data_IF_943436320299
#
_entry.id   IF_943436320299
#
_cell.length_a   1.000
_cell.length_b   1.000
_cell.length_c   1.000
_cell.angle_alpha   90.00
_cell.angle_beta   90.00
_cell.angle_gamma   90.00
#
_symmetry.space_group_name_H-M   'P 1'
#
loop_
_entity.id
_entity.type
_entity.pdbx_description
1 polymer ?
#
# COMPACT_ATOMS: atom_id res chain seq x y z
N UNK A 1 0.41 13.94 -12.42
CA UNK A 1 0.30 14.55 -11.02
C UNK A 1 0.52 15.86 -10.85
N UNK A 2 1.57 16.35 -11.45
CA UNK A 2 2.73 17.43 -10.94
C UNK A 2 1.67 18.37 -11.96
N UNK A 3 1.72 18.32 -12.75
CA UNK A 3 1.18 19.63 -14.26
C UNK A 3 -0.68 19.53 -13.29
N UNK A 4 -0.97 18.45 -12.78
CA UNK A 4 -2.59 18.93 -12.34
C UNK A 4 -2.71 19.65 -10.94
N UNK A 5 -1.45 19.76 -10.35
CA UNK A 5 -1.70 20.00 -8.76
C UNK A 5 -0.89 21.74 -9.00
N UNK A 6 -0.11 21.91 -9.74
CA UNK A 6 0.66 22.86 -10.54
C UNK A 6 -0.60 23.95 -10.90
N UNK A 7 -1.43 23.16 -12.16
CA UNK A 7 -2.29 24.09 -12.82
C UNK A 7 -3.52 24.33 -11.58
N UNK A 8 -4.09 23.48 -10.71
CA UNK A 8 -4.87 23.46 -9.90
C UNK A 8 -4.70 24.76 -8.67
N UNK A 9 -3.18 24.74 -8.60
CA UNK A 9 -3.19 25.89 -7.30
C UNK A 9 -2.86 27.49 -7.99
N UNK A 10 -2.31 27.02 -9.17
CA UNK A 10 -2.39 28.49 -10.41
C UNK A 10 -3.71 28.71 -10.76
N UNK A 11 -4.46 27.76 -10.65
CA UNK A 11 -6.13 28.57 -11.24
C UNK A 11 -6.52 29.12 -9.87
N UNK A 12 -6.38 28.78 -8.29
CA UNK A 12 -6.75 29.13 -7.36
C UNK A 12 -6.20 31.01 -7.25
N UNK A 13 -5.18 30.77 -7.62
CA UNK A 13 -4.39 31.95 -7.53
C UNK A 13 -4.77 33.21 -8.27
N UNK A 14 -4.92 32.62 -9.66
CA UNK A 14 -5.39 33.18 -10.80
C UNK A 14 -7.06 34.13 -10.28
N UNK A 15 -7.95 32.70 -10.42
CA UNK A 15 -9.16 33.30 -9.59
C UNK A 15 -9.64 34.34 -8.53
N UNK A 16 -8.50 34.23 -7.43
CA UNK A 16 -8.76 35.11 -6.14
C UNK A 16 -7.93 36.46 -6.79
N UNK A 17 -6.57 36.84 -7.20
CA UNK A 17 -6.05 37.90 -8.01
C UNK A 17 -6.92 38.50 -9.15
N UNK A 18 -8.24 37.92 -9.88
CA UNK A 18 -9.03 38.07 -10.90
C UNK A 18 -10.29 38.90 -9.60
N UNK A 19 -10.78 38.40 -8.32
CA UNK A 19 -11.85 38.52 -7.73
C UNK A 19 -11.32 39.75 -6.96
N UNK A 20 -10.00 40.31 -6.31
CA UNK A 20 -9.78 41.02 -5.62
C UNK A 20 -9.68 41.79 -6.69
N UNK A 21 -9.02 41.65 -7.95
CA UNK A 21 -9.26 43.56 -8.73
C UNK A 21 -9.88 43.68 -9.34
N UNK A 22 -11.44 42.71 -9.75
CA UNK A 22 -12.92 43.19 -9.42
C UNK A 22 -13.62 44.02 -8.80
N UNK A 23 -13.09 43.02 -7.55
CA UNK A 23 -14.24 44.05 -6.08
C UNK A 23 -12.89 45.55 -5.93
N UNK A 24 -11.59 45.60 -6.47
CA UNK A 24 -11.04 47.12 -6.17
C UNK A 24 -12.00 48.12 -7.07
N UNK A 25 -11.96 47.70 -8.52
CA UNK A 25 -12.14 48.36 -9.21
C UNK A 25 -13.96 49.02 -8.72
N UNK A 26 -14.39 48.12 -8.71
CA UNK A 26 -15.77 48.30 -8.01
C UNK A 26 -16.42 49.15 -7.05
N UNK A 27 -15.10 48.99 -5.92
CA UNK A 27 -14.52 50.03 -5.01
C UNK A 27 -14.48 51.34 -5.57
N UNK A 28 -13.54 51.75 -6.21
CA UNK A 28 -13.37 52.49 -6.81
C UNK A 28 -14.36 53.41 -7.51
N UNK A 29 -15.00 52.68 -8.27
CA UNK A 29 -16.50 53.59 -8.86
C UNK A 29 -17.55 54.10 -8.27
N UNK A 30 -17.71 53.21 -7.13
CA UNK A 30 -18.54 53.34 -5.88
C UNK A 30 -18.40 54.56 -5.27
N UNK A 31 -16.66 54.77 -5.12
CA UNK A 31 -16.39 55.82 -4.25
C UNK A 31 -16.06 56.87 -5.07
N UNK A 32 -15.98 56.92 -6.40
CA UNK A 32 -16.49 57.85 -7.30
C UNK A 32 -17.66 58.58 -7.61
N UNK A 33 -18.62 57.86 -7.63
CA UNK A 33 -19.80 58.15 -7.24
C UNK A 33 -20.56 58.98 -6.02
N UNK A 34 -19.59 58.27 -5.00
CA UNK A 34 -20.30 59.19 -3.98
C UNK A 34 -19.47 60.50 -3.93
N UNK A 35 -18.53 60.43 -4.28
CA UNK A 35 -17.49 61.95 -4.05
C UNK A 35 -18.34 62.80 -5.22
N UNK A 36 -18.66 62.17 -6.43
CA UNK A 36 -19.63 63.34 -7.11
C UNK A 36 -20.86 63.63 -6.89
N UNK A 37 -21.61 62.94 -5.97
CA UNK A 37 -22.94 63.28 -4.90
C UNK A 37 -22.79 64.24 -4.21
N UNK A 38 -21.74 64.13 -3.30
CA UNK A 38 -21.21 64.78 -2.12
C UNK A 38 -20.44 66.40 -3.10
N UNK A 39 -20.40 66.62 -4.08
CA UNK A 39 -19.33 67.52 -4.69
C UNK A 39 -20.71 68.43 -5.14
N UNK A 40 -21.75 67.89 -5.62
CA UNK A 40 -22.95 68.21 -6.34
C UNK A 40 -23.70 68.27 -5.38
N UNK A 41 -24.27 68.22 -4.05
CA UNK A 41 -24.49 68.51 -2.95
C UNK A 41 -24.36 69.88 -2.27
N UNK A 42 -22.82 70.10 -2.46
CA UNK A 42 -22.00 71.18 -1.65
C UNK A 42 -22.31 72.29 -2.84
N UNK A 43 -22.13 72.16 -4.26
CA UNK A 43 -22.74 72.80 -5.34
C UNK A 43 -23.77 73.46 -5.38
N UNK A 44 -25.40 72.56 -4.72
CA UNK A 44 -26.88 73.08 -4.76
C UNK A 44 -26.36 73.82 -4.02
N UNK A 45 -25.89 73.80 -2.39
CA UNK A 45 -26.37 74.74 -1.21
C UNK A 45 -25.07 76.09 -1.37
N UNK A 46 -24.23 76.21 -2.43
CA UNK A 46 -23.74 77.80 -2.71
C UNK A 46 -24.22 78.02 -3.48
N UNK A 47 -25.23 77.54 -4.96
CA UNK A 47 -26.15 78.04 -5.66
C UNK A 47 -27.68 78.50 -4.73
N UNK A 48 -27.68 78.11 -3.96
CA UNK A 48 -28.80 78.61 -3.07
C UNK A 48 -29.03 79.81 -1.99
N UNK A 49 -27.58 79.89 -1.99
CA UNK A 49 -26.86 81.23 -1.00
C UNK A 49 -26.82 82.04 -1.41
N UNK A 50 -26.30 82.27 -2.84
CA UNK A 50 -25.91 83.13 -4.06
C UNK A 50 -27.27 84.29 -4.60
N UNK A 51 -27.43 85.07 -4.65
CA UNK A 51 -28.12 85.87 -5.09
C UNK A 51 -28.03 86.15 -6.18
N UNK A 52 -27.02 86.40 -7.30
CA UNK A 52 -26.54 86.77 -8.34
C UNK A 52 -25.92 85.38 -9.78
N UNK A 53 -26.31 84.01 -8.51
CA UNK A 53 -26.41 82.71 -10.01
C UNK A 53 -25.12 82.81 -10.39
N UNK A 54 -24.06 83.52 -10.05
CA UNK A 54 -22.72 83.39 -10.77
C UNK A 54 -21.68 82.43 -10.14
N UNK A 55 -21.58 81.91 -10.51
CA UNK A 55 -20.14 80.48 -9.49
C UNK A 55 -19.24 80.81 -9.92
N UNK A 56 -19.15 82.26 -9.41
CA UNK A 56 -17.57 83.23 -9.33
C UNK A 56 -16.55 82.25 -8.56
N UNK A 57 -17.01 81.50 -7.34
CA UNK A 57 -16.32 81.11 -6.48
C UNK A 57 -15.79 79.78 -6.68
N UNK A 58 -16.17 78.65 -7.82
CA UNK A 58 -15.91 76.96 -7.78
C UNK A 58 -14.35 77.04 -7.91
N UNK A 59 -13.30 77.63 -8.06
CA UNK A 59 -12.23 77.64 -8.24
C UNK A 59 -11.52 78.12 -7.07
N UNK A 60 -11.65 77.53 -5.78
CA UNK A 60 -10.64 78.00 -4.95
C UNK A 60 -8.97 77.45 -4.66
N UNK A 61 -8.46 78.33 -4.81
CA UNK A 61 -6.78 78.15 -5.25
C UNK A 61 -6.83 76.74 -4.33
N UNK A 62 -6.42 75.66 -5.09
CA UNK A 62 -5.94 74.33 -3.97
C UNK A 62 -5.18 74.42 -2.62
N UNK A 63 -5.57 74.47 -1.79
CA UNK A 63 -4.89 74.67 -0.56
C UNK A 63 -3.39 74.02 -0.35
N UNK A 64 -2.13 74.63 -0.10
CA UNK A 64 -1.09 73.94 -0.09
C UNK A 64 -0.99 72.52 0.53
N UNK A 65 -2.25 71.88 1.23
CA UNK A 65 -1.85 70.81 2.25
C UNK A 65 -2.73 69.57 1.31
N UNK A 66 -3.59 70.15 0.51
CA UNK A 66 -4.03 69.27 -0.75
C UNK A 66 -3.28 68.32 -1.34
N UNK A 67 -3.44 67.02 -0.65
CA UNK A 67 -2.85 66.20 -1.85
C UNK A 67 -2.74 66.27 -3.22
N UNK A 68 -1.70 65.87 -3.98
CA UNK A 68 -1.27 66.48 -5.09
C UNK A 68 -1.95 65.60 -7.02
N UNK A 69 -3.27 64.80 -6.03
CA UNK A 69 -4.17 64.17 -6.81
C UNK A 69 -5.40 63.77 -6.42
N UNK A 70 -5.82 65.11 -6.01
CA UNK A 70 -7.58 65.14 -5.90
C UNK A 70 -7.90 65.01 -7.50
N UNK A 71 -8.90 64.49 -8.11
CA UNK A 71 -9.57 64.75 -9.35
C UNK A 71 -10.06 65.94 -9.80
N UNK A 72 -10.17 66.52 -11.02
CA UNK A 72 -10.26 67.35 -11.19
C UNK A 72 -11.98 67.54 -11.54
N UNK A 73 -12.67 68.26 -10.64
CA UNK A 73 -14.08 68.45 -10.68
C UNK A 73 -14.49 69.60 -11.26
N UNK A 74 -15.61 69.37 -12.07
CA UNK A 74 -15.88 69.92 -12.80
C UNK A 74 -17.29 69.90 -12.79
N UNK A 75 -17.96 72.02 -13.41
CA UNK A 75 -19.37 71.95 -12.95
C UNK A 75 -19.68 72.21 -14.19
N UNK A 76 -21.33 72.23 -14.55
CA UNK A 76 -21.76 72.83 -15.68
C UNK A 76 -23.50 72.97 -15.38
N UNK A 77 -24.20 74.19 -15.40
CA UNK A 77 -25.60 73.78 -15.52
C UNK A 77 -26.19 74.52 -16.76
N UNK A 78 -27.14 73.62 -16.85
CA UNK A 78 -28.02 74.06 -18.60
C UNK A 78 -29.06 73.95 -18.22
N UNK A 79 -30.09 74.74 -19.28
CA UNK A 79 -31.22 74.79 -19.42
C UNK A 79 -31.75 73.42 -19.84
N UNK A 80 -33.02 73.65 -20.03
CA UNK A 80 -33.97 72.07 -20.20
C UNK A 80 -33.82 72.25 -21.94
N UNK A 81 -33.26 73.07 -22.69
CA UNK A 81 -33.24 72.92 -24.54
C UNK A 81 -31.81 72.74 -24.34
N UNK A 82 -31.05 72.50 -23.50
CA UNK A 82 -29.30 72.20 -23.29
C UNK A 82 -28.53 73.32 -23.89
N UNK A 83 -28.93 74.41 -22.97
CA UNK A 83 -28.51 75.37 -23.46
C UNK A 83 -26.65 75.81 -22.08
N UNK A 84 -26.07 76.22 -22.34
CA UNK A 84 -25.24 76.41 -21.21
C UNK A 84 -25.52 77.43 -20.38
N UNK A 85 -25.68 77.95 -19.23
CA UNK A 85 -26.16 78.55 -18.41
C UNK A 85 -24.94 79.47 -17.35
N UNK A 86 -24.14 78.03 -16.97
CA UNK A 86 -22.57 78.75 -16.53
C UNK A 86 -22.22 77.04 -16.47
N UNK A 87 -20.44 77.07 -16.44
CA UNK A 87 -19.60 75.79 -16.01
C UNK A 87 -18.15 76.88 -15.75
N UNK A 88 -18.22 75.49 -15.01
CA UNK A 88 -16.40 75.97 -14.96
C UNK A 88 -15.35 76.12 -16.17
N UNK A 89 -14.43 77.04 -15.76
CA UNK A 89 -13.42 77.27 -17.21
C UNK A 89 -12.60 75.99 -17.36
N UNK A 90 -12.51 75.43 -18.54
CA UNK A 90 -12.20 74.54 -19.20
C UNK A 90 -12.81 73.55 -19.13
N UNK A 91 -13.74 73.37 -19.00
CA UNK A 91 -15.21 72.29 -19.34
C UNK A 91 -15.31 71.78 -20.67
N UNK A 92 -15.79 73.11 -21.52
CA UNK A 92 -16.14 73.12 -22.64
C UNK A 92 -15.25 72.83 -23.48
N UNK A 93 -13.88 72.54 -23.51
CA UNK A 93 -12.66 71.98 -24.11
C UNK A 93 -12.78 70.57 -24.19
N UNK A 94 -13.17 69.84 -23.09
CA UNK A 94 -13.15 68.58 -22.59
C UNK A 94 -14.22 67.88 -23.08
N UNK A 95 -15.37 68.45 -22.31
CA UNK A 95 -16.29 67.94 -22.16
C UNK A 95 -17.21 68.21 -22.91
N UNK A 96 -18.43 67.91 -23.83
CA UNK A 96 -19.63 68.05 -25.02
C UNK A 96 -20.55 68.47 -23.91
N UNK A 97 -21.51 69.56 -23.89
CA UNK A 97 -22.57 69.59 -22.91
C UNK A 97 -23.73 67.86 -23.38
N UNK A 98 -24.24 68.00 -22.62
CA UNK A 98 -25.29 66.95 -22.40
C UNK A 98 -26.08 67.16 -23.69
N UNK A 99 -26.79 66.08 -24.70
CA UNK A 99 -27.81 66.44 -25.20
C UNK A 99 -29.00 66.83 -25.11
N UNK A 100 -29.82 66.93 -25.63
CA UNK A 100 -31.31 67.24 -25.27
C UNK A 100 -32.63 65.95 -25.12
N UNK A 101 -31.77 65.31 -25.59
CA UNK A 101 -32.08 63.93 -25.78
C UNK A 101 -31.74 63.10 -24.50
N UNK A 102 -30.93 63.39 -23.95
CA UNK A 102 -30.32 62.78 -22.68
C UNK A 102 -30.95 63.55 -21.62
N UNK A 103 -30.86 64.66 -21.41
CA UNK A 103 -31.91 65.16 -20.48
C UNK A 103 -32.90 64.72 -20.30
N UNK A 104 -33.70 64.71 -21.18
CA UNK A 104 -35.47 64.03 -21.16
C UNK A 104 -35.24 62.37 -20.73
N UNK A 105 -34.26 61.85 -20.66
CA UNK A 105 -34.55 60.63 -19.80
C UNK A 105 -34.31 60.49 -18.39
N UNK A 106 -33.85 61.75 -18.07
CA UNK A 106 -33.27 62.18 -16.21
C UNK A 106 -34.77 62.22 -15.79
N UNK A 107 -35.10 60.99 -15.10
CA UNK A 107 -36.68 61.54 -14.29
C UNK A 107 -36.12 60.98 -13.15
N UNK A 108 -34.91 60.59 -12.33
CA UNK A 108 -34.63 60.35 -10.99
C UNK A 108 -34.20 61.60 -10.29
N UNK A 109 -34.64 62.14 -9.32
CA UNK A 109 -33.95 63.00 -8.50
C UNK A 109 -32.89 63.20 -8.10
N UNK A 110 -32.01 61.54 -7.80
CA UNK A 110 -30.75 61.54 -8.00
C UNK A 110 -30.18 61.66 -8.90
N UNK A 111 -30.83 61.97 -9.94
CA UNK A 111 -29.92 62.17 -11.50
C UNK A 111 -29.47 60.59 -12.40
N UNK A 112 -28.92 61.11 -12.89
CA UNK A 112 -27.86 59.91 -14.10
C UNK A 112 -26.85 59.79 -14.32
N UNK A 113 -25.88 58.99 -13.97
CA UNK A 113 -24.19 58.73 -14.09
C UNK A 113 -24.28 58.30 -15.10
N UNK A 114 -22.66 58.48 -15.93
CA UNK A 114 -22.64 58.45 -17.41
C UNK A 114 -20.63 58.78 -17.16
N UNK A 115 -20.37 57.88 -17.76
CA UNK A 115 -18.95 57.94 -18.71
C UNK A 115 -18.90 58.45 -19.71
N UNK A 116 -18.09 59.25 -20.15
CA UNK A 116 -17.76 59.97 -21.20
C UNK A 116 -16.14 60.51 -21.54
N UNK A 117 -15.95 59.85 -22.84
CA UNK A 117 -14.49 60.38 -23.33
C UNK A 117 -14.42 61.80 -23.08
N UNK A 118 -13.85 62.21 -23.23
CA UNK A 118 -13.03 63.73 -23.35
C UNK A 118 -12.67 63.41 -25.08
N UNK A 119 -12.64 65.10 -25.49
CA UNK A 119 -12.08 65.28 -26.73
C UNK A 119 -10.49 64.62 -26.88
N UNK A 120 -10.07 65.03 -25.53
CA UNK A 120 -8.59 64.63 -25.39
C UNK A 120 -8.37 63.10 -25.56
N UNK A 121 -9.69 62.14 -25.11
CA UNK A 121 -9.44 60.53 -24.72
C UNK A 121 -9.50 60.43 -23.74
N UNK A 122 -9.79 61.08 -22.65
CA UNK A 122 -9.39 61.25 -21.12
C UNK A 122 -10.86 60.37 -20.69
N UNK A 123 -11.18 59.80 -19.91
CA UNK A 123 -12.14 59.02 -19.48
C UNK A 123 -12.75 60.11 -17.90
N UNK A 124 -14.07 60.62 -18.05
CA UNK A 124 -14.68 61.30 -17.58
C UNK A 124 -15.89 60.65 -16.84
N UNK A 125 -16.24 60.50 -15.52
CA UNK A 125 -17.41 59.93 -15.13
C UNK A 125 -18.11 61.32 -14.85
N UNK A 126 -19.46 61.62 -15.06
CA UNK A 126 -20.51 62.57 -15.36
C UNK A 126 -22.03 62.21 -14.28
N UNK A 127 -22.11 63.15 -13.43
CA UNK A 127 -23.61 62.96 -12.60
C UNK A 127 -24.44 63.96 -13.23
N UNK A 128 -25.49 63.83 -13.85
CA UNK A 128 -26.69 64.83 -14.08
C UNK A 128 -27.56 64.81 -13.52
N UNK A 129 -28.26 65.98 -12.76
CA UNK A 129 -29.36 66.11 -11.81
C UNK A 129 -30.11 66.79 -12.03
N UNK A 130 -31.35 67.02 -11.51
CA UNK A 130 -32.51 68.57 -12.06
C UNK A 130 -32.05 69.00 -10.74
N UNK A 131 -32.58 70.40 -11.40
CA UNK A 131 -32.18 71.16 -9.57
C UNK A 131 -33.54 72.02 -10.37
N UNK A 132 -34.57 72.65 -8.86
CA UNK A 132 -35.17 73.68 -9.53
C UNK A 132 -34.80 75.23 -10.41
N UNK A 133 -35.57 75.80 -11.06
CA UNK A 133 -35.35 76.94 -11.46
C UNK A 133 -35.25 78.09 -10.62
N UNK A 134 -34.41 79.08 -10.95
CA UNK A 134 -34.36 80.28 -10.16
C UNK A 134 -35.78 80.79 -9.52
N UNK A 135 -36.97 80.22 -10.12
CA UNK A 135 -38.81 80.95 -10.03
C UNK A 135 -39.43 79.91 -10.17
N UNK A 136 -40.39 80.06 -9.55
CA UNK A 136 -40.84 78.42 -9.00
C UNK A 136 -42.15 77.84 -10.43
N UNK A 137 -42.04 79.17 -11.11
CA UNK A 137 -42.37 79.30 -12.49
C UNK A 137 -41.41 78.54 -13.67
N UNK A 138 -40.57 78.34 -13.71
CA UNK A 138 -39.48 78.19 -14.68
C UNK A 138 -39.45 76.74 -14.68
N UNK A 139 -38.91 76.45 -15.96
CA UNK A 139 -38.82 75.24 -16.45
C UNK A 139 -37.40 74.66 -15.03
N UNK A 140 -37.42 73.24 -15.18
CA UNK A 140 -36.37 72.60 -14.82
C UNK A 140 -35.05 72.83 -15.18
N UNK A 141 -33.84 73.32 -14.40
CA UNK A 141 -32.65 73.32 -15.04
C UNK A 141 -31.97 71.87 -14.82
N UNK A 142 -30.59 71.40 -15.63
CA UNK A 142 -29.35 70.48 -14.95
C UNK A 142 -28.62 70.69 -14.55
N UNK A 143 -27.40 70.32 -13.73
CA UNK A 143 -26.88 70.58 -13.12
C UNK A 143 -25.65 69.02 -13.38
N UNK A 144 -24.79 69.54 -14.05
CA UNK A 144 -23.94 68.45 -14.63
C UNK A 144 -23.15 68.59 -13.42
N UNK A 145 -21.82 67.28 -12.92
CA UNK A 145 -20.72 67.39 -12.41
C UNK A 145 -20.08 66.35 -12.86
N UNK A 146 -18.79 66.53 -13.17
CA UNK A 146 -17.88 65.90 -13.96
C UNK A 146 -16.17 65.72 -13.54
N UNK A 147 -16.07 64.30 -13.29
CA UNK A 147 -14.33 63.98 -12.49
C UNK A 147 -13.62 63.45 -13.71
N UNK A 148 -12.31 63.87 -13.48
CA UNK A 148 -11.35 63.45 -14.94
C UNK A 148 -11.05 62.19 -14.00
N UNK A 149 -11.17 60.95 -14.61
CA UNK A 149 -10.90 59.53 -14.27
C UNK A 149 -9.41 59.26 -14.87
N UNK A 150 -8.78 60.27 -15.60
CA UNK A 150 -7.50 59.73 -16.52
C UNK A 150 -6.15 59.41 -15.59
N UNK A 151 -6.28 59.70 -14.13
CA UNK A 151 -5.10 59.67 -12.94
C UNK A 151 -6.06 57.75 -12.44
N UNK A 152 -6.79 57.80 -11.98
CA UNK A 152 -7.56 56.22 -11.63
C UNK A 152 -7.30 55.18 -12.81
N UNK A 153 -7.58 55.53 -13.84
CA UNK A 153 -7.21 54.83 -15.23
C UNK A 153 -5.64 54.59 -15.62
N UNK A 154 -4.46 55.06 -15.24
CA UNK A 154 -3.04 55.04 -15.07
C UNK A 154 -2.42 54.22 -13.76
N UNK A 155 -3.15 54.55 -12.71
CA UNK A 155 -3.42 53.76 -11.63
C UNK A 155 -3.58 52.20 -11.52
N UNK A 156 -4.90 51.66 -12.43
CA UNK A 156 -5.23 50.99 -12.42
C UNK A 156 -4.41 50.02 -13.80
N UNK A 157 -4.46 50.49 -14.60
CA UNK A 157 -3.30 49.99 -15.41
C UNK A 157 -1.97 49.60 -14.77
N UNK A 158 -0.93 50.23 -14.45
CA UNK A 158 -0.54 50.17 -13.16
C UNK A 158 -0.61 48.58 -12.68
N UNK A 159 -1.64 48.95 -11.51
CA UNK A 159 -1.91 47.43 -10.82
C UNK A 159 -1.79 46.19 -11.71
N UNK A 160 -2.71 46.23 -13.51
CA UNK A 160 -3.14 45.40 -13.93
C UNK A 160 -1.28 44.80 -14.04
N UNK A 161 -0.72 45.34 -14.95
CA UNK A 161 0.77 45.09 -14.97
C UNK A 161 1.49 44.38 -14.03
N UNK A 162 1.58 44.61 -12.64
CA UNK A 162 1.89 43.94 -11.52
C UNK A 162 0.98 42.99 -11.25
N UNK A 163 0.03 42.67 -11.39
CA UNK A 163 -0.60 41.57 -11.11
C UNK A 163 -0.35 40.43 -12.29
N UNK A 164 -0.04 40.75 -13.94
CA UNK A 164 0.39 39.64 -14.71
C UNK A 164 2.21 39.82 -14.29
N UNK A 165 2.73 40.57 -13.56
CA UNK A 165 4.05 39.94 -12.71
C UNK A 165 3.30 38.93 -12.21
N UNK A 166 3.12 39.49 -10.78
CA UNK A 166 3.03 38.61 -10.04
C UNK A 166 2.34 37.42 -10.25
N UNK A 167 1.15 37.08 -11.24
CA UNK A 167 1.14 35.88 -11.79
C UNK A 167 1.84 35.19 -12.49
N UNK A 168 3.04 35.64 -13.16
CA UNK A 168 4.07 34.85 -13.63
C UNK A 168 4.51 33.98 -13.13
N UNK A 169 5.27 35.02 -11.94
CA UNK A 169 6.27 34.60 -11.12
C UNK A 169 5.73 33.19 -10.31
N UNK A 170 4.62 33.39 -10.17
CA UNK A 170 3.75 32.73 -9.18
C UNK A 170 3.54 31.07 -9.77
N UNK A 171 3.20 31.07 -11.18
CA UNK A 171 2.87 29.85 -11.98
C UNK A 171 4.62 29.30 -12.08
N UNK A 172 5.86 30.24 -12.23
CA UNK A 172 6.94 29.82 -12.70
C UNK A 172 7.06 28.98 -10.50
N UNK A 173 6.56 29.43 -9.99
CA UNK A 173 7.36 29.41 -8.29
C UNK A 173 6.27 27.75 -8.42
N UNK A 174 5.00 27.80 -8.82
CA UNK A 174 3.82 26.65 -8.73
C UNK A 174 4.61 25.64 -9.21
N UNK A 175 5.22 25.59 -10.79
CA UNK A 175 5.77 24.51 -11.41
C UNK A 175 7.05 23.95 -10.88
N UNK A 176 7.79 24.92 -10.08
CA UNK A 176 9.21 24.02 -9.52
C UNK A 176 8.78 23.24 -8.53
N UNK A 177 7.62 24.14 -7.49
CA UNK A 177 7.34 23.11 -5.99
C UNK A 177 6.67 21.93 -6.63
N UNK A 178 5.45 22.03 -7.40
CA UNK A 178 5.02 20.82 -8.26
C UNK A 178 6.33 19.74 -8.58
N UNK A 179 6.83 20.26 -9.58
CA UNK A 179 8.06 19.18 -9.86
C UNK A 179 8.94 18.39 -8.86
N UNK A 180 9.36 19.65 -7.93
CA UNK A 180 10.06 19.12 -6.83
C UNK A 180 9.57 17.83 -5.51
N UNK A 181 8.28 18.35 -5.20
CA UNK A 181 7.19 17.25 -5.14
C UNK A 181 6.97 15.68 -5.33
N UNK A 182 6.87 15.92 -6.73
CA UNK A 182 6.36 14.78 -7.46
C UNK A 182 7.96 14.21 -7.92
N UNK A 183 8.90 14.74 -8.07
CA UNK A 183 10.06 13.87 -7.89
C UNK A 183 10.61 12.93 -6.70
N UNK A 184 10.50 13.69 -5.07
CA UNK A 184 10.74 13.22 -4.26
C UNK A 184 9.63 12.54 -3.81
N UNK A 185 8.39 12.33 -4.15
CA UNK A 185 7.40 11.28 -3.98
C UNK A 185 7.31 10.25 -4.77
N UNK A 186 7.97 10.28 -6.18
CA UNK A 186 8.08 8.85 -6.46
C UNK A 186 8.87 8.43 -7.13
N UNK A 187 10.40 9.06 -7.02
CA UNK A 187 11.49 8.10 -6.28
C UNK A 187 11.44 6.96 -5.53
N UNK A 188 10.98 6.75 -4.48
CA UNK A 188 10.45 5.54 -3.83
C UNK A 188 10.06 4.55 -4.68
N UNK A 189 8.94 4.98 -4.84
CA UNK A 189 8.06 3.48 -5.71
C UNK A 189 8.82 3.07 -6.69
N UNK A 190 9.56 3.48 -7.89
CA UNK A 190 10.46 3.63 -8.60
C UNK A 190 11.38 2.86 -8.15
N UNK A 191 12.11 2.95 -6.92
CA UNK A 191 13.48 2.41 -6.20
C UNK A 191 12.43 0.63 -5.77
N UNK A 192 11.28 0.74 -5.31
CA UNK A 192 10.64 -0.89 -4.77
C UNK A 192 10.53 -1.34 -6.01
N UNK A 193 9.99 -0.56 -6.88
CA UNK A 193 9.76 -1.42 -8.52
C UNK A 193 10.73 -1.82 -8.91
N UNK A 194 11.54 -0.88 -9.06
CA UNK A 194 13.32 -1.80 -9.61
C UNK A 194 13.95 -2.97 -8.92
N UNK A 195 13.92 -2.90 -7.35
CA UNK A 195 14.02 -3.88 -6.41
C UNK A 195 13.54 -5.06 -6.52
N UNK A 196 12.20 -4.83 -6.57
CA UNK A 196 11.02 -6.13 -7.14
C UNK A 196 11.38 -6.83 -8.47
N UNK A 197 11.68 -6.17 -9.50
CA UNK A 197 11.74 -6.34 -10.72
C UNK A 197 13.26 -7.00 -10.72
N UNK A 198 14.15 -6.93 -9.98
CA UNK A 198 15.40 -7.53 -10.08
C UNK A 198 15.35 -9.43 -9.08
N UNK A 199 14.43 -8.97 -8.20
CA UNK A 199 14.03 -10.44 -7.48
C UNK A 199 14.07 -11.60 -8.32
N UNK A 200 15.28 -12.77 -8.31
CA UNK A 200 15.10 -14.16 -8.51
C UNK A 200 15.50 -14.75 -7.57
N UNK A 201 15.87 -15.86 -8.19
CA UNK A 201 15.96 -17.71 -6.88
C UNK A 201 17.67 -16.88 -6.45
N UNK A 202 17.92 -16.66 -7.34
CA UNK A 202 19.36 -15.90 -7.06
C UNK A 202 19.86 -14.70 -5.34
N UNK A 203 18.50 -13.80 -5.88
CA UNK A 203 18.68 -12.69 -5.02
C UNK A 203 17.60 -11.91 -4.44
N UNK A 204 16.89 -13.58 -4.23
CA UNK A 204 16.05 -13.57 -2.76
C UNK A 204 16.04 -13.25 -1.55
N UNK A 205 17.37 -13.06 -0.98
CA UNK A 205 17.84 -12.20 -0.08
C UNK A 205 18.18 -10.90 0.19
N UNK A 206 17.88 -10.18 -0.85
CA UNK A 206 17.74 -8.17 -1.21
C UNK A 206 16.23 -8.46 -0.71
N UNK A 207 16.97 -7.42 0.23
CA UNK A 207 15.32 -6.22 0.63
C UNK A 207 15.08 -5.00 0.39
N UNK A 208 14.08 -4.48 0.25
CA UNK A 208 13.92 -2.86 0.54
C UNK A 208 14.08 -2.25 1.38
N UNK A 209 14.96 -1.26 1.15
CA UNK A 209 15.27 -0.46 2.61
C UNK A 209 14.72 0.24 2.58
N UNK A 210 13.98 0.57 3.74
CA UNK A 210 12.84 1.47 4.61
C UNK A 210 13.46 2.63 5.20
N UNK A 211 14.61 2.71 5.43
CA UNK A 211 15.59 3.89 5.84
C UNK A 211 15.18 5.49 4.92
N UNK A 212 14.93 5.30 3.88
CA UNK A 212 14.67 6.81 2.86
C UNK A 212 12.83 6.83 2.14
N UNK A 213 12.17 5.72 2.39
CA UNK A 213 11.08 5.81 2.43
C UNK A 213 10.12 6.97 3.12
N UNK A 214 9.25 7.41 2.71
CA UNK A 214 7.88 7.81 3.35
C UNK A 214 7.16 7.29 4.23
N UNK A 215 6.64 7.84 5.40
CA UNK A 215 5.86 6.78 6.83
C UNK A 215 5.24 5.47 5.79
N UNK A 216 4.54 6.43 4.40
CA UNK A 216 3.10 5.91 3.92
C UNK A 216 3.72 4.08 2.95
N UNK A 217 5.13 4.52 2.85
CA UNK A 217 5.52 3.64 1.93
C UNK A 217 6.17 2.35 2.55
N UNK A 218 6.87 2.95 4.19
CA UNK A 218 7.38 1.83 5.33
C UNK A 218 6.37 0.72 5.38
N UNK A 219 5.54 0.56 5.96
CA UNK A 219 4.51 -0.45 5.51
C UNK A 219 4.44 -1.23 4.55
N UNK A 220 4.37 -0.70 3.19
CA UNK A 220 3.94 -1.63 2.03
C UNK A 220 5.94 -2.59 2.09
N UNK A 221 6.72 -1.84 2.35
CA UNK A 221 8.10 -2.34 1.94
C UNK A 221 7.92 -3.56 3.47
N UNK A 222 7.61 -3.27 4.19
CA UNK A 222 7.95 -4.22 5.37
C UNK A 222 7.24 -5.54 5.04
N UNK A 223 5.67 -5.14 4.19
CA UNK A 223 5.10 -6.21 3.59
C UNK A 223 5.66 -6.68 2.80
N UNK A 224 6.25 -6.54 1.93
CA UNK A 224 6.84 -6.87 0.68
C UNK A 224 8.19 -8.03 1.33
N UNK A 225 8.94 -7.21 2.22
CA UNK A 225 9.97 -8.21 2.79
C UNK A 225 9.57 -9.36 3.51
N UNK A 226 8.79 -9.12 3.83
CA UNK A 226 7.89 -10.10 5.21
C UNK A 226 7.31 -11.10 3.99
N UNK A 227 7.41 -11.39 2.64
CA UNK A 227 6.69 -12.19 1.67
C UNK A 227 8.41 -12.60 1.04
N UNK A 228 8.95 -11.44 0.72
CA UNK A 228 10.41 -12.36 0.53
C UNK A 228 10.82 -13.26 1.58
N UNK A 229 10.44 -13.43 2.80
CA UNK A 229 11.02 -13.87 3.60
C UNK A 229 10.74 -15.02 3.70
N UNK A 230 9.46 -15.51 3.26
CA UNK A 230 8.21 -16.51 3.36
C UNK A 230 9.09 -16.87 2.35
N UNK A 231 9.31 -16.86 0.97
CA UNK A 231 9.20 -17.18 -0.49
C UNK A 231 11.23 -17.65 -0.37
N UNK A 232 11.85 -16.86 0.38
CA UNK A 232 13.41 -17.74 0.89
C UNK A 232 13.64 -18.83 1.60
N UNK A 233 12.83 -18.85 2.46
CA UNK A 233 12.93 -19.95 3.21
C UNK A 233 11.67 -21.23 2.57
N UNK A 234 10.75 -21.10 1.34
CA UNK A 234 10.11 -21.96 0.83
C UNK A 234 11.04 -22.31 0.10
N UNK A 235 12.09 -21.46 -0.80
CA UNK A 235 12.93 -22.02 -1.64
C UNK A 235 14.08 -22.45 -1.27
N UNK A 236 14.29 -22.10 0.01
CA UNK A 236 15.60 -22.97 0.99
C UNK A 236 15.42 -24.52 0.85
N UNK A 237 14.00 -24.54 1.33
CA UNK A 237 13.74 -25.85 1.64
C UNK A 237 13.42 -26.77 0.84
N UNK A 238 12.94 -25.91 -0.71
CA UNK A 238 12.96 -27.20 -2.47
C UNK A 238 14.22 -27.21 -2.24
N UNK A 239 15.22 -26.53 -2.32
CA UNK A 239 16.44 -27.13 -2.74
C UNK A 239 17.37 -27.62 -2.12
N UNK A 240 16.89 -27.92 -0.76
CA UNK A 240 17.90 -28.83 0.33
C UNK A 240 16.67 -29.75 0.17
N UNK A 241 15.76 -29.56 -0.09
CA UNK A 241 14.79 -31.23 -0.18
C UNK A 241 15.38 -31.93 -1.62
N UNK A 242 15.50 -30.84 -2.57
CA UNK A 242 16.10 -31.69 -4.08
C UNK A 242 17.40 -32.37 -3.72
N UNK A 243 18.66 -31.71 -3.22
CA UNK A 243 20.08 -31.88 -2.86
C UNK A 243 20.07 -33.27 -2.04
N UNK A 244 19.21 -33.50 -0.89
CA UNK A 244 18.90 -34.63 -0.23
C UNK A 244 18.04 -35.56 -1.00
N UNK A 245 17.39 -35.49 -1.64
CA UNK A 245 16.99 -36.70 -2.72
C UNK A 245 17.86 -37.12 -3.60
N UNK A 246 18.65 -36.46 -4.13
CA UNK A 246 19.49 -36.53 -5.44
C UNK A 246 21.04 -37.12 -4.86
N UNK A 247 21.00 -37.08 -2.89
CA UNK A 247 22.18 -37.68 -2.61
C UNK A 247 21.72 -39.29 -2.05
N UNK A 248 20.28 -38.81 -1.46
CA UNK A 248 19.97 -40.22 -1.07
C UNK A 248 19.71 -41.73 -2.28
N UNK A 249 19.32 -41.14 -3.43
CA UNK A 249 19.32 -41.86 -4.61
C UNK A 249 20.49 -42.36 -5.12
N UNK A 250 21.83 -41.49 -5.02
CA UNK A 250 23.17 -41.74 -5.81
C UNK A 250 23.69 -42.92 -5.23
N UNK A 251 23.03 -43.01 -4.14
CA UNK A 251 24.40 -44.26 -3.06
C UNK A 251 23.75 -45.59 -3.57
N UNK A 252 22.61 -46.10 -3.79
CA UNK A 252 21.73 -46.95 -3.86
C UNK A 252 22.49 -47.57 -5.21
N UNK A 253 22.11 -46.59 -6.19
CA UNK A 253 22.16 -46.71 -7.65
C UNK A 253 23.81 -46.74 -7.83
N UNK A 254 24.59 -46.11 -7.07
CA UNK A 254 25.89 -46.47 -7.22
C UNK A 254 26.39 -47.92 -6.93
N UNK A 255 25.81 -48.67 -5.87
CA UNK A 255 25.80 -49.73 -5.30
C UNK A 255 25.45 -50.82 -5.93
N UNK A 256 24.09 -50.36 -6.79
CA UNK A 256 23.95 -51.31 -7.67
C UNK A 256 24.41 -51.38 -8.76
N UNK A 257 24.88 -50.06 -9.31
CA UNK A 257 26.18 -50.38 -10.45
C UNK A 257 27.40 -51.16 -10.22
N UNK A 258 27.89 -50.71 -8.98
CA UNK A 258 29.51 -51.15 -8.66
C UNK A 258 28.77 -53.05 -8.51
N UNK A 259 27.94 -53.50 -7.83
CA UNK A 259 27.69 -55.26 -7.81
C UNK A 259 27.66 -55.47 -9.45
N UNK A 260 27.08 -55.14 -10.13
CA UNK A 260 26.83 -55.01 -11.67
C UNK A 260 27.86 -55.24 -12.46
N UNK A 261 29.13 -54.22 -12.50
CA UNK A 261 30.18 -54.16 -12.78
C UNK A 261 31.07 -55.10 -12.19
N UNK A 262 31.08 -55.69 -10.78
CA UNK A 262 31.77 -56.74 -10.30
C UNK A 262 31.52 -58.20 -10.98
N UNK A 263 30.06 -58.47 -11.13
CA UNK A 263 29.30 -59.31 -11.37
C UNK A 263 29.67 -59.69 -12.93
N UNK A 264 30.11 -58.50 -13.80
CA UNK A 264 30.29 -58.76 -15.31
C UNK A 264 32.07 -58.88 -15.49
N UNK A 265 32.87 -58.68 -14.39
CA UNK A 265 34.31 -58.68 -14.56
C UNK A 265 34.70 -59.98 -14.66
N UNK A 266 34.39 -60.86 -14.47
CA UNK A 266 34.79 -62.97 -14.36
C UNK A 266 33.49 -63.31 -14.40
N UNK A 267 33.98 -64.51 -15.23
CA UNK A 267 32.50 -65.33 -14.68
C UNK A 267 33.01 -65.70 -13.60
N UNK A 268 31.51 -66.42 -13.13
CA UNK A 268 30.79 -66.72 -11.28
C UNK A 268 30.23 -68.02 -11.91
N UNK A 269 29.86 -68.49 -10.72
CA UNK A 269 29.10 -69.78 -10.83
C UNK A 269 27.82 -69.48 -10.50
N UNK A 270 26.28 -70.26 -11.29
CA UNK A 270 25.58 -69.52 -11.17
C UNK A 270 24.92 -69.31 -9.66
N UNK A 271 25.34 -69.94 -8.83
CA UNK A 271 25.06 -69.58 -7.08
C UNK A 271 25.29 -68.34 -7.54
N UNK A 272 26.77 -67.73 -7.42
CA UNK A 272 27.49 -66.55 -7.16
C UNK A 272 27.02 -65.33 -8.16
N UNK A 273 25.55 -65.96 -9.26
CA UNK A 273 25.22 -64.73 -9.74
C UNK A 273 23.90 -64.60 -9.40
N UNK A 274 23.03 -66.08 -8.72
CA UNK A 274 22.00 -65.29 -8.30
C UNK A 274 21.75 -64.88 -6.56
N UNK A 275 22.91 -64.68 -6.40
CA UNK A 275 23.28 -63.88 -4.85
C UNK A 275 23.17 -62.21 -5.62
N UNK A 276 24.37 -62.30 -6.29
CA UNK A 276 24.47 -60.73 -6.95
C UNK A 276 22.75 -60.67 -7.44
N UNK A 277 22.51 -60.89 -7.70
CA UNK A 277 20.88 -60.31 -8.55
C UNK A 277 19.65 -60.45 -7.09
N UNK A 278 19.69 -61.10 -6.08
CA UNK A 278 19.27 -61.21 -4.89
C UNK A 278 19.46 -59.93 -4.35
N UNK A 279 20.70 -59.73 -4.22
CA UNK A 279 21.36 -57.95 -3.97
C UNK A 279 20.82 -56.40 -4.49
N UNK A 280 21.23 -56.92 -5.65
CA UNK A 280 20.11 -55.88 -6.70
C UNK A 280 19.20 -55.61 -6.52
N UNK A 281 17.76 -57.12 -6.37
CA UNK A 281 16.65 -57.05 -6.29
C UNK A 281 16.04 -55.62 -5.02
N UNK A 282 17.21 -56.44 -4.00
CA UNK A 282 16.83 -55.72 -2.32
C UNK A 282 17.21 -54.31 -2.65
N UNK A 283 18.27 -53.80 -3.11
CA UNK A 283 18.58 -52.35 -3.55
C UNK A 283 17.45 -51.35 -4.40
N UNK A 284 16.85 -52.29 -5.48
CA UNK A 284 15.90 -51.61 -6.47
C UNK A 284 14.22 -51.55 -5.59
N UNK A 285 14.33 -52.47 -4.81
CA UNK A 285 13.05 -52.61 -3.43
C UNK A 285 12.96 -51.26 -2.68
N UNK A 286 14.41 -51.03 -2.09
CA UNK A 286 14.80 -49.98 -1.23
C UNK A 286 14.83 -48.47 -2.23
N UNK A 287 14.93 -48.14 -2.99
CA UNK A 287 15.11 -47.35 -4.11
C UNK A 287 13.65 -46.92 -4.08
N UNK A 288 12.54 -47.92 -4.75
CA UNK A 288 11.47 -47.59 -5.21
C UNK A 288 10.83 -47.67 -3.22
N UNK A 289 10.89 -48.05 -2.32
CA UNK A 289 10.22 -47.42 -0.95
C UNK A 289 10.66 -46.14 -0.96
N UNK A 290 11.81 -45.60 -1.34
CA UNK A 290 12.54 -43.90 -0.65
C UNK A 290 11.55 -43.20 -1.76
N UNK A 291 10.84 -43.69 -3.01
CA UNK A 291 10.67 -42.74 -3.95
C UNK A 291 8.92 -42.39 -3.24
N UNK A 292 8.47 -43.74 -3.18
CA UNK A 292 7.39 -43.96 -2.73
C UNK A 292 6.81 -43.09 -1.47
N UNK A 293 8.01 -42.94 -0.22
CA UNK A 293 7.56 -42.26 1.08
C UNK A 293 7.94 -40.43 0.38
N UNK A 294 9.02 -40.21 -0.59
CA UNK A 294 9.15 -38.57 -1.00
C UNK A 294 7.90 -38.48 -1.71
N UNK A 295 7.54 -39.24 -2.58
CA UNK A 295 6.02 -39.19 -3.46
C UNK A 295 5.12 -38.64 -2.41
N UNK A 296 4.64 -39.83 -0.87
CA UNK A 296 3.78 -39.55 -0.20
C UNK A 296 3.90 -38.06 1.07
N UNK A 297 5.12 -37.84 0.99
CA UNK A 297 5.75 -36.70 1.90
C UNK A 297 5.14 -35.33 0.94
N UNK A 298 5.85 -35.15 -0.20
CA UNK A 298 5.32 -34.32 -1.79
C UNK A 298 3.98 -34.18 -1.47
N UNK A 299 3.11 -34.91 -1.57
CA UNK A 299 1.29 -34.44 -1.43
C UNK A 299 0.89 -34.33 -0.21
N UNK A 300 1.74 -34.57 1.17
CA UNK A 300 1.03 -34.38 2.36
C UNK A 300 1.17 -32.90 2.27
N UNK A 301 2.25 -32.10 1.52
CA UNK A 301 2.56 -30.82 1.91
C UNK A 301 1.42 -29.54 1.12
N UNK A 302 0.60 -30.18 0.40
CA UNK A 302 0.00 -29.99 -1.49
C UNK A 302 -1.35 -30.14 -0.91
N UNK A 303 -1.77 -31.08 -0.56
CA UNK A 303 -3.17 -31.27 -0.91
C UNK A 303 -3.52 -32.06 0.55
N UNK A 304 -4.77 -31.03 1.37
CA UNK A 304 -5.91 -32.25 1.99
C UNK A 304 -6.56 -33.69 1.22
N UNK A 305 -6.06 -34.32 0.59
CA UNK A 305 -6.60 -35.67 -0.02
C UNK A 305 -7.31 -35.91 1.46
N UNK A 306 -8.91 -36.23 1.36
CA UNK A 306 -9.52 -36.88 2.04
C UNK A 306 -9.06 -38.23 2.58
N UNK A 307 -9.14 -38.15 4.34
CA UNK A 307 -8.94 -39.10 4.99
C UNK A 307 -9.82 -40.15 4.69
N UNK A 308 -9.28 -41.19 4.26
CA UNK A 308 -10.55 -42.68 4.17
C UNK A 308 -10.45 -42.85 5.91
N UNK A 309 -11.27 -42.71 7.14
CA UNK A 309 -11.40 -42.43 8.20
C UNK A 309 -12.19 -43.90 8.21
N UNK A 310 -11.84 -45.38 9.07
CA UNK A 310 -12.96 -45.61 9.45
C UNK A 310 -13.03 -45.98 11.19
N UNK A 311 -13.82 -46.32 11.60
CA UNK A 311 -13.89 -47.25 13.09
C UNK A 311 -13.12 -48.32 12.99
N UNK A 312 -11.60 -48.30 13.58
CA UNK A 312 -11.16 -49.58 14.11
C UNK A 312 -10.63 -49.36 15.42
N UNK A 313 -10.07 -50.60 15.63
CA UNK A 313 -9.82 -51.62 16.86
C UNK A 313 -8.33 -51.37 17.27
N UNK A 314 -8.10 -50.28 17.76
CA UNK A 314 -6.26 -50.03 18.05
C UNK A 314 -5.90 -50.88 18.54
N UNK A 315 -6.37 -51.52 19.69
CA UNK A 315 -5.64 -53.00 20.06
C UNK A 315 -5.20 -54.07 19.21
N UNK A 316 -5.83 -54.16 18.27
CA UNK A 316 -6.39 -55.01 17.10
C UNK A 316 -5.32 -54.60 15.90
N UNK A 317 -5.46 -53.35 15.73
CA UNK A 317 -4.56 -52.88 14.65
C UNK A 317 -2.48 -53.02 15.49
N UNK A 318 -2.58 -53.09 16.57
CA UNK A 318 -1.31 -52.50 17.37
C UNK A 318 -0.99 -54.41 17.03
N UNK A 319 -1.56 -55.07 17.91
CA UNK A 319 -1.48 -56.93 17.51
C UNK A 319 -1.00 -56.85 16.22
N UNK A 320 -1.55 -56.50 15.27
CA UNK A 320 -1.18 -57.26 13.98
C UNK A 320 -0.31 -56.10 13.14
N UNK A 321 0.66 -55.19 13.90
CA UNK A 321 1.73 -54.42 13.17
C UNK A 321 2.90 -55.53 14.25
N UNK A 322 2.79 -55.76 15.75
CA UNK A 322 3.37 -56.03 16.02
C UNK A 322 3.63 -57.34 15.40
N UNK A 323 2.85 -58.45 15.10
CA UNK A 323 2.27 -59.98 14.77
C UNK A 323 3.52 -59.70 12.98
N UNK A 324 3.62 -58.75 12.80
CA UNK A 324 4.04 -58.39 11.41
C UNK A 324 5.65 -58.50 11.62
N UNK A 325 6.27 -57.57 12.94
CA UNK A 325 7.77 -57.43 12.98
C UNK A 325 7.84 -58.18 14.52
N UNK A 326 7.30 -59.31 14.49
CA UNK A 326 7.89 -60.58 15.20
C UNK A 326 8.74 -61.37 15.03
N UNK A 327 8.99 -61.86 13.76
CA UNK A 327 10.22 -62.39 13.51
C UNK A 327 11.44 -61.27 13.16
N UNK A 328 11.34 -59.99 12.38
CA UNK A 328 12.47 -59.28 12.76
C UNK A 328 12.95 -59.20 14.01
N UNK A 329 12.02 -59.01 15.05
CA UNK A 329 11.80 -58.85 16.43
C UNK A 329 12.91 -59.85 17.24
N UNK A 330 12.46 -61.10 17.11
CA UNK A 330 13.06 -62.29 17.28
C UNK A 330 14.44 -62.70 17.08
N UNK A 331 14.72 -62.57 15.78
CA UNK A 331 16.10 -62.06 14.99
C UNK A 331 16.82 -61.19 15.68
N UNK A 332 16.37 -60.42 15.90
CA UNK A 332 17.28 -59.24 16.63
C UNK A 332 17.88 -59.59 17.91
N UNK A 333 16.72 -60.76 18.61
CA UNK A 333 16.69 -61.00 20.08
C UNK A 333 15.72 -59.80 21.18
N UNK A 334 14.85 -59.04 20.17
CA UNK A 334 14.30 -58.26 21.13
C UNK A 334 12.99 -58.68 21.09
N UNK A 335 12.15 -58.30 23.01
CA UNK A 335 11.31 -58.58 23.13
C UNK A 335 10.02 -57.48 22.87
N UNK A 336 9.19 -58.06 21.52
CA UNK A 336 8.08 -57.00 21.08
C UNK A 336 6.80 -57.50 21.87
N UNK A 337 5.79 -56.20 22.66
CA UNK A 337 5.17 -56.56 23.73
C UNK A 337 4.26 -55.59 22.86
N UNK A 338 2.45 -55.79 23.11
CA UNK A 338 1.78 -55.01 23.44
C UNK A 338 1.02 -54.94 24.30
N UNK A 339 0.72 -53.52 25.56
CA UNK A 339 0.13 -53.37 26.66
C UNK A 339 -0.99 -52.71 26.72
N UNK A 340 -1.67 -52.84 27.85
CA UNK A 340 -2.90 -51.42 27.70
C UNK A 340 -3.33 -51.26 26.86
N UNK A 341 -4.70 -52.12 26.17
CA UNK A 341 -5.13 -51.92 24.84
C UNK A 341 -6.34 -52.41 24.82
N UNK A 342 -7.18 -52.56 25.92
CA UNK A 342 -8.66 -52.85 25.51
C UNK A 342 -9.56 -51.99 25.50
N UNK A 343 -10.56 -52.30 24.41
CA UNK A 343 -11.43 -51.91 23.71
C UNK A 343 -11.05 -50.28 23.67
N UNK A 344 -10.83 -49.73 22.83
CA UNK A 344 -10.18 -48.62 22.10
C UNK A 344 -10.42 -48.38 20.75
N UNK A 345 -11.65 -47.53 20.64
CA UNK A 345 -11.93 -47.51 19.04
C UNK A 345 -11.88 -45.69 18.73
N UNK A 346 -11.19 -45.24 17.56
CA UNK A 346 -10.84 -44.13 17.01
C UNK A 346 -11.58 -44.15 15.54
N UNK A 347 -12.05 -43.30 14.87
CA UNK A 347 -12.20 -43.11 13.20
C UNK A 347 -10.94 -42.67 12.89
N UNK A 348 -10.15 -43.54 12.42
CA UNK A 348 -8.36 -43.30 11.31
C UNK A 348 -8.66 -44.07 10.44
N UNK A 349 -7.68 -43.21 9.39
CA UNK A 349 -6.78 -44.05 8.42
C UNK A 349 -6.82 -45.24 8.26
N UNK A 350 -6.99 -46.53 8.46
CA UNK A 350 -6.33 -47.57 9.13
C UNK A 350 -5.00 -47.75 8.18
N UNK A 351 -4.59 -47.62 6.77
CA UNK A 351 -3.23 -47.66 6.12
C UNK A 351 -2.28 -46.90 6.30
N UNK A 352 -2.48 -45.50 6.63
CA UNK A 352 -1.97 -44.89 7.34
C UNK A 352 -1.03 -45.05 8.68
N UNK A 353 -2.35 -45.33 9.25
CA UNK A 353 -2.21 -45.64 11.13
C UNK A 353 -1.34 -46.71 10.95
N UNK A 354 -1.48 -47.97 10.33
CA UNK A 354 -0.38 -49.35 10.12
C UNK A 354 1.13 -48.61 9.72
N UNK A 355 1.08 -47.81 8.91
CA UNK A 355 2.29 -47.21 8.40
C UNK A 355 3.15 -46.56 9.17
N UNK A 356 2.51 -45.49 10.24
CA UNK A 356 3.01 -45.13 11.26
C UNK A 356 3.36 -45.51 12.40
N UNK A 357 2.39 -46.56 12.52
CA UNK A 357 2.87 -47.73 13.96
C UNK A 357 4.38 -48.61 13.56
N UNK A 358 4.29 -48.98 11.89
CA UNK A 358 5.25 -49.76 11.55
C UNK A 358 6.88 -48.74 11.20
N UNK A 359 6.59 -48.04 10.88
CA UNK A 359 7.92 -46.47 10.89
C UNK A 359 8.52 -46.79 12.45
N UNK A 360 7.96 -46.37 13.29
CA UNK A 360 7.97 -46.44 14.49
C UNK A 360 8.33 -47.87 15.56
N UNK A 361 7.76 -48.44 15.12
CA UNK A 361 8.23 -50.11 15.58
C UNK A 361 9.91 -50.59 14.93
N UNK A 362 9.38 -49.96 13.25
CA UNK A 362 11.05 -50.57 12.65
C UNK A 362 12.45 -49.85 13.54
N UNK A 363 11.89 -48.79 13.28
CA UNK A 363 13.36 -47.32 14.48
C UNK A 363 13.13 -48.02 15.56
N UNK A 364 12.56 -48.71 16.71
CA UNK A 364 12.56 -48.68 17.64
C UNK A 364 13.92 -50.05 17.52
N UNK A 365 13.15 -51.00 16.72
CA UNK A 365 14.07 -52.55 16.73
C UNK A 365 15.38 -51.93 16.28
N UNK A 366 15.38 -51.14 15.42
CA UNK A 366 16.88 -51.18 14.87
C UNK A 366 17.91 -50.27 15.59
N UNK A 367 16.93 -49.80 17.03
CA UNK A 367 18.07 -49.09 18.05
C UNK A 367 18.35 -49.38 18.86
N UNK A 368 17.37 -50.62 19.00
CA UNK A 368 17.46 -51.40 20.50
C UNK A 368 18.19 -52.72 20.23
N UNK A 369 19.26 -53.19 21.59
CA UNK A 369 20.09 -53.86 21.15
C UNK A 369 19.50 -55.15 22.14
N UNK A 370 20.30 -56.41 21.55
CA UNK A 370 19.75 -57.78 21.80
C UNK A 370 19.78 -57.98 23.31
N UNK A 371 18.57 -58.44 23.66
CA UNK A 371 18.22 -58.41 25.14
C UNK A 371 17.32 -57.78 25.59
N UNK A 372 16.95 -56.48 24.72
CA UNK A 372 16.12 -55.27 24.97
C UNK A 372 14.56 -55.36 24.51
N UNK A 373 13.97 -54.60 24.95
CA UNK A 373 12.48 -54.63 24.46
C UNK A 373 11.47 -53.42 23.83
N UNK A 374 10.63 -53.74 23.37
CA UNK A 374 9.81 -52.68 22.53
C UNK A 374 8.64 -53.23 23.04
N UNK A 375 8.10 -51.42 23.10
CA UNK A 375 6.39 -51.86 24.40
C UNK A 375 5.73 -50.85 23.38
N UNK A 376 4.66 -51.63 22.64
CA UNK A 376 3.03 -50.79 22.03
C UNK A 376 2.08 -50.79 23.08
N UNK A 377 1.58 -49.12 23.25
CA UNK A 377 0.55 -49.29 24.06
C UNK A 377 -0.68 -48.23 23.61
N UNK A 378 -1.84 -48.31 24.11
CA UNK A 378 -2.92 -47.24 24.10
C UNK A 378 -3.69 -47.36 25.05
N UNK A 379 -3.97 -45.79 25.13
CA UNK A 379 -4.84 -45.61 26.45
C UNK A 379 -5.43 -44.05 25.61
N UNK A 380 -6.78 -43.67 26.71
CA UNK A 380 -7.85 -43.07 26.37
C UNK A 380 -7.94 -42.60 27.22
N UNK A 381 -7.72 -40.73 27.22
CA UNK A 381 -8.33 -39.73 27.95
C UNK A 381 -8.67 -38.48 27.83
N UNK A 382 -10.14 -38.77 28.36
CA UNK A 382 -11.50 -38.16 27.67
C UNK A 382 -11.87 -38.17 26.25
N UNK A 383 -11.28 -36.95 25.60
CA UNK A 383 -11.92 -36.94 23.84
C UNK A 383 -10.00 -37.41 23.22
N UNK A 384 -9.05 -37.97 23.92
CA UNK A 384 -7.69 -38.33 23.43
C UNK A 384 -7.58 -39.62 23.18
N UNK A 385 -7.51 -40.70 22.33
CA UNK A 385 -6.43 -41.03 21.49
C UNK A 385 -4.93 -40.95 21.91
N UNK A 386 -4.09 -41.67 23.00
CA UNK A 386 -3.01 -41.30 23.14
C UNK A 386 -2.11 -43.15 22.63
N UNK A 387 -1.83 -43.55 21.81
CA UNK A 387 -0.89 -44.20 21.04
C UNK A 387 0.72 -43.90 21.79
N UNK A 388 1.21 -44.93 22.59
CA UNK A 388 3.03 -45.05 23.36
C UNK A 388 3.56 -46.23 22.38
N UNK A 389 4.87 -45.72 21.66
CA UNK A 389 6.09 -46.70 21.61
C UNK A 389 7.17 -46.42 22.01
N UNK A 390 7.40 -47.15 22.81
CA UNK A 390 8.09 -47.09 24.26
C UNK A 390 9.72 -48.20 23.65
N UNK A 391 10.90 -48.18 23.70
CA UNK A 391 11.97 -48.98 23.56
C UNK A 391 12.91 -48.76 24.28
N UNK A 392 13.79 -50.28 24.79
CA UNK A 392 14.69 -49.55 25.53
C UNK A 392 16.44 -49.27 25.01
N UNK A 393 16.14 -49.09 23.90
CA UNK A 393 17.37 -48.60 22.68
C UNK A 393 18.52 -47.66 23.61
N UNK A 394 19.53 -47.17 22.22
CA UNK A 394 21.07 -46.46 22.58
C UNK A 394 19.97 -44.93 23.08
N UNK A 395 19.01 -44.92 22.82
CA UNK A 395 18.17 -43.39 23.29
C UNK A 395 18.74 -42.30 22.19
N UNK A 396 18.55 -40.93 22.04
CA UNK A 396 18.75 -39.88 21.77
C UNK A 396 19.25 -38.91 22.23
N UNK A 397 20.19 -38.34 22.28
CA UNK A 397 20.91 -36.90 22.81
C UNK A 397 19.31 -35.45 22.56
N UNK A 398 19.49 -34.78 23.92
CA UNK A 398 18.61 -33.46 23.84
C UNK A 398 18.76 -32.88 22.42
N UNK A 399 20.49 -32.80 22.16
CA UNK A 399 19.98 -30.95 21.15
C UNK A 399 19.48 -32.56 19.61
N UNK A 400 19.50 -33.25 19.70
CA UNK A 400 19.05 -34.05 18.63
C UNK A 400 17.53 -33.86 18.33
N UNK A 401 16.91 -34.25 19.91
CA UNK A 401 15.09 -34.07 19.56
C UNK A 401 14.29 -33.56 18.79
N UNK A 402 14.82 -32.05 19.11
CA UNK A 402 14.04 -30.73 17.64
C UNK A 402 14.39 -31.31 16.32
N UNK A 403 15.21 -31.97 16.21
CA UNK A 403 15.49 -32.39 14.51
C UNK A 403 14.67 -33.57 14.00
N UNK A 404 14.46 -34.82 15.32
CA UNK A 404 14.26 -36.09 14.81
C UNK A 404 13.34 -36.31 13.60
N UNK A 405 12.33 -35.07 13.52
CA UNK A 405 11.26 -35.09 12.99
C UNK A 405 11.36 -34.44 11.37
N UNK A 406 12.38 -34.11 11.30
CA UNK A 406 12.83 -33.27 9.66
C UNK A 406 13.47 -34.30 8.98
N UNK A 407 13.13 -34.10 7.76
CA UNK A 407 13.39 -35.01 6.51
C UNK A 407 14.72 -35.90 5.99
N UNK A 408 15.71 -36.42 6.26
CA UNK A 408 16.86 -37.25 5.92
C UNK A 408 17.46 -36.81 7.54
N UNK A 409 17.05 -36.57 8.51
CA UNK A 409 17.55 -36.47 9.82
C UNK A 409 18.48 -37.35 10.29
N UNK A 410 19.32 -37.95 10.46
CA UNK A 410 20.04 -38.68 10.97
C UNK A 410 20.80 -38.08 12.13
N UNK A 411 20.95 -38.99 13.49
CA UNK A 411 22.29 -38.40 14.76
C UNK A 411 23.68 -39.07 14.06
N UNK A 412 23.86 -40.11 13.38
CA UNK A 412 24.61 -40.71 13.25
C UNK A 412 24.96 -41.02 11.90
N UNK A 413 25.64 -39.76 10.69
CA UNK A 413 26.05 -40.31 9.49
C UNK A 413 26.91 -40.61 9.18
N UNK A 414 27.97 -41.48 10.13
CA UNK A 414 29.29 -42.18 10.23
C UNK A 414 28.97 -43.99 10.11
N UNK A 415 28.00 -43.98 10.23
CA UNK A 415 27.71 -45.53 11.02
C UNK A 415 27.20 -46.36 9.61
N UNK A 416 27.76 -46.92 8.71
CA UNK A 416 27.80 -47.42 7.28
C UNK A 416 27.20 -48.60 7.45
N UNK A 417 26.74 -49.45 9.00
CA UNK A 417 26.41 -50.20 9.10
C UNK A 417 24.80 -50.50 9.34
N UNK A 418 23.89 -49.43 8.91
CA UNK A 418 22.54 -49.61 9.30
C UNK A 418 21.89 -49.32 7.78
N UNK A 419 21.68 -50.17 6.49
CA UNK A 419 21.53 -50.19 5.41
C UNK A 419 19.93 -49.88 5.32
N UNK A 420 19.06 -49.72 6.38
CA UNK A 420 17.95 -49.24 6.41
C UNK A 420 17.47 -48.21 6.72
N UNK A 421 17.66 -47.72 7.42
CA UNK A 421 17.10 -45.92 7.71
C UNK A 421 17.68 -44.87 7.12
N UNK A 422 16.50 -44.48 5.81
CA UNK A 422 16.92 -42.91 5.26
C UNK A 422 16.70 -41.68 5.39
N UNK A 423 16.45 -41.81 7.34
CA UNK A 423 15.81 -40.70 8.07
C UNK A 423 14.28 -39.74 7.47
N UNK A 424 13.90 -40.57 7.20
CA UNK A 424 12.43 -40.41 6.13
C UNK A 424 11.54 -40.89 6.91
N UNK A 425 11.52 -41.87 8.10
CA UNK A 425 10.34 -42.55 8.78
C UNK A 425 9.76 -41.75 9.96
N UNK A 426 10.35 -41.30 10.54
CA UNK A 426 9.76 -40.32 11.41
C UNK A 426 9.01 -38.98 10.54
N UNK A 427 9.81 -37.70 9.63
CA UNK A 427 9.14 -37.28 9.23
C UNK A 427 7.33 -38.00 8.09
N UNK A 428 7.48 -38.82 7.88
CA UNK A 428 6.32 -39.89 7.84
C UNK A 428 5.32 -40.34 8.88
N UNK A 429 5.64 -39.79 10.14
CA UNK A 429 5.14 -40.59 11.07
C UNK A 429 4.44 -38.54 11.55
N UNK A 430 5.04 -38.13 11.68
CA UNK A 430 4.70 -36.62 11.96
C UNK A 430 3.79 -36.54 10.98
N UNK A 431 3.68 -36.50 9.41
CA UNK A 431 2.61 -35.96 8.56
C UNK A 431 1.74 -36.73 8.40
N UNK A 432 1.73 -37.89 9.10
CA UNK A 432 0.39 -39.02 8.88
C UNK A 432 -0.50 -38.33 10.17
N UNK A 433 0.21 -38.06 11.30
CA UNK A 433 -0.18 -37.59 12.64
C UNK A 433 -0.79 -36.33 12.45
N UNK A 434 -0.33 -35.29 12.00
CA UNK A 434 -0.76 -34.03 11.32
C UNK A 434 -1.74 -34.02 10.84
N UNK A 435 -2.23 -34.95 9.54
CA UNK A 435 -3.13 -34.69 8.71
C UNK A 435 -4.12 -35.60 9.64
N UNK A 436 -4.24 -36.53 10.54
CA UNK A 436 -4.91 -37.04 11.58
C UNK A 436 -5.80 -35.88 12.52
N UNK A 437 -5.24 -34.45 12.63
CA UNK A 437 -5.43 -33.47 13.50
C UNK A 437 -4.66 -34.02 14.79
N UNK A 438 -3.53 -34.76 14.88
CA UNK A 438 -2.98 -35.30 15.97
C UNK A 438 -1.18 -34.37 16.13
N UNK A 439 -0.64 -34.71 17.55
CA UNK A 439 0.40 -34.14 17.90
C UNK A 439 1.22 -35.23 18.41
N UNK A 440 2.51 -35.45 17.80
CA UNK A 440 3.61 -36.25 18.68
C UNK A 440 4.26 -35.49 19.06
N UNK A 441 4.78 -36.27 20.48
CA UNK A 441 5.79 -35.95 21.54
C UNK A 441 6.93 -37.13 21.47
N UNK A 442 8.11 -36.93 21.47
CA UNK A 442 8.94 -37.65 22.26
C UNK A 442 9.87 -37.45 23.18
N UNK A 443 10.12 -38.43 23.86
CA UNK A 443 11.10 -38.00 25.56
C UNK A 443 11.88 -39.50 25.42
N UNK A 444 13.25 -39.13 25.29
CA UNK A 444 14.17 -39.99 25.04
C UNK A 444 15.56 -39.37 25.58
N UNK A 445 16.25 -40.43 26.63
CA UNK A 445 17.41 -40.32 27.26
C UNK A 445 18.59 -41.41 26.84
N UNK A 446 19.82 -40.87 26.58
CA UNK A 446 20.90 -41.47 25.96
C UNK A 446 21.22 -42.58 27.12
N UNK A 447 21.26 -43.94 26.72
CA UNK A 447 21.16 -45.11 27.30
C UNK A 447 19.95 -45.67 27.92
N UNK A 448 18.55 -45.19 27.80
CA UNK A 448 17.72 -45.12 28.51
C UNK A 448 16.17 -45.58 28.01
N UNK A 449 16.86 -45.04 26.33
CA UNK A 449 16.08 -45.63 25.12
C UNK A 449 14.78 -44.67 24.92
N UNK A 450 13.84 -44.62 23.81
CA UNK A 450 12.90 -43.91 23.82
C UNK A 450 11.45 -43.98 23.93
N UNK A 451 11.13 -43.11 24.05
CA UNK A 451 9.30 -43.37 24.34
C UNK A 451 8.72 -41.89 23.29
N UNK A 452 8.18 -42.41 22.22
CA UNK A 452 7.08 -41.73 21.13
C UNK A 452 5.76 -42.31 21.38
N UNK A 453 5.31 -40.60 22.18
CA UNK A 453 3.84 -40.74 22.17
C UNK A 453 2.85 -40.04 20.51
N UNK A 454 1.63 -40.70 20.06
CA UNK A 454 0.98 -39.63 19.57
C UNK A 454 -0.55 -39.84 19.75
N UNK A 455 -0.81 -38.40 20.22
CA UNK A 455 -1.84 -37.87 20.77
C UNK A 455 -2.58 -37.22 19.66
N UNK A 456 -4.38 -38.21 19.37
CA UNK A 456 -5.18 -38.09 18.45
C UNK A 456 -6.28 -37.66 18.53
N UNK A 457 -7.22 -37.60 18.22
CA UNK A 457 -8.60 -37.14 19.06
C UNK A 457 -9.54 -37.64 18.40
N UNK A 458 -10.01 -38.75 19.37
CA UNK A 458 -11.61 -39.60 19.26
C UNK A 458 -12.77 -39.11 18.40
N UNK A 459 -12.36 -38.38 18.01
CA UNK A 459 -13.91 -37.88 17.28
C UNK A 459 -13.29 -36.35 16.24
N UNK A 460 -13.31 -36.21 15.38
CA UNK A 460 -12.89 -34.84 14.48
C UNK A 460 -14.22 -34.47 14.10
#
# INVERSE_FOLDING_TARGET
MTVWYALSTFALIFVATGLLYWVLVDSMYHEDLRDLADNLNNARLLLSASPTGQLSGAREPRPSWAPPHQPEIYLRVVDNAARILTETPGLADQLPPPTKAELATIRSPEGASREVASRSGAPFLTLIVPIPGPHASDPPQFMEVAMDQAHDDYLLARYRERLWLVLGVSLVLCSIAGYLIARSGMQPIESISRTAAHIRAKTLHERIGTQSLPGELCGLAETFNSMLDRLEQSFRHVSQFSDDVAHELRTPVNNLRGEIEVALSKARSGEDYRDILGSCLEECTRISRVIQTLLFLARSDIAADALRRETIDIGQELANVAAFYEAAAAESGIDLRVVGTKDVRAELDRTLFQQAIGNLVSNAIAHTSKGGSVELGASVDADRLTVTIGDTGCGIAAEHLPHVFERFYRVDRAREGSKQNTGLGLAVVKSIIARHSGRIEIDSQVGHGTWVKLILPLSA
#
